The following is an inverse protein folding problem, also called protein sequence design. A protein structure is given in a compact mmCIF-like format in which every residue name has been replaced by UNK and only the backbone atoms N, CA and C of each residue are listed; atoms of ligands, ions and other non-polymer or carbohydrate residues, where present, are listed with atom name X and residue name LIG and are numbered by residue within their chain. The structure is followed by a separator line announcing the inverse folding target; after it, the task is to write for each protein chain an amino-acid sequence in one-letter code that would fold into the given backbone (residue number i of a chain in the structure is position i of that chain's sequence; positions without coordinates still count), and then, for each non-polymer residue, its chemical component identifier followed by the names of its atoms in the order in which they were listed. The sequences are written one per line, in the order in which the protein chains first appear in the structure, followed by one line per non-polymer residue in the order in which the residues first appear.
data_IF_122153110802
#
_entry.id   IF_122153110802
#
_cell.length_a   1.000
_cell.length_b   1.000
_cell.length_c   1.000
_cell.angle_alpha   90.00
_cell.angle_beta   90.00
_cell.angle_gamma   90.00
#
_symmetry.space_group_name_H-M   'P 1'
#
loop_
_entity.id
_entity.type
_entity.pdbx_description
1 polymer ?
#
# COMPACT_ATOMS: atom_id res chain seq x y z
N UNK A 1 -43.43 -14.46 23.41
CA UNK A 1 -42.29 -14.57 22.18
C UNK A 1 -40.63 -14.17 22.66
N UNK A 2 -40.34 -14.47 22.99
CA UNK A 2 -38.67 -15.08 23.63
C UNK A 2 -38.03 -14.51 22.27
N UNK A 3 -36.97 -13.18 22.51
CA UNK A 3 -36.39 -12.37 21.93
C UNK A 3 -35.18 -13.02 20.64
N UNK A 4 -35.43 -12.73 19.61
CA UNK A 4 -34.22 -12.95 18.69
C UNK A 4 -33.22 -12.71 18.43
N UNK A 5 -32.42 -11.49 19.87
CA UNK A 5 -31.44 -11.45 20.16
C UNK A 5 -30.56 -12.19 21.21
N UNK A 6 -31.47 -13.25 21.55
CA UNK A 6 -30.39 -14.34 22.33
C UNK A 6 -29.68 -15.49 21.11
N UNK A 7 -30.65 -15.38 20.27
CA UNK A 7 -29.76 -16.42 19.04
C UNK A 7 -28.60 -15.83 17.77
N UNK A 8 -28.96 -14.34 18.13
CA UNK A 8 -27.34 -13.87 17.46
C UNK A 8 -25.67 -14.06 18.59
N UNK A 9 -26.47 -14.28 19.75
CA UNK A 9 -25.16 -14.21 20.36
C UNK A 9 -24.83 -15.45 20.78
N UNK A 10 -25.59 -16.56 20.84
CA UNK A 10 -24.96 -17.82 20.32
C UNK A 10 -24.44 -18.67 18.95
N UNK A 11 -24.89 -17.86 17.80
CA UNK A 11 -23.91 -17.94 16.71
C UNK A 11 -22.92 -17.01 16.65
N UNK A 12 -22.50 -16.10 17.45
CA UNK A 12 -21.64 -15.56 17.40
C UNK A 12 -20.25 -16.44 18.66
N UNK A 13 -20.78 -17.15 19.53
CA UNK A 13 -20.01 -17.77 20.43
C UNK A 13 -20.03 -19.06 19.95
N UNK A 14 -20.62 -19.57 19.04
CA UNK A 14 -20.11 -21.04 18.71
C UNK A 14 -18.85 -20.87 17.73
N UNK A 15 -19.08 -19.84 16.93
CA UNK A 15 -18.32 -18.92 15.89
C UNK A 15 -16.68 -19.14 15.99
N UNK A 16 -16.86 -18.12 16.92
CA UNK A 16 -15.26 -17.89 17.72
C UNK A 16 -14.83 -19.28 18.68
N UNK A 17 -15.74 -20.42 19.17
CA UNK A 17 -14.97 -21.50 19.70
C UNK A 17 -14.57 -22.30 18.74
N UNK A 18 -15.11 -22.00 17.34
CA UNK A 18 -14.72 -23.23 16.33
C UNK A 18 -13.36 -22.47 15.42
N UNK A 19 -12.92 -21.28 15.38
CA UNK A 19 -12.05 -20.92 15.31
C UNK A 19 -10.73 -21.19 16.32
N UNK A 20 -10.72 -20.93 17.67
CA UNK A 20 -9.78 -21.80 18.51
C UNK A 20 -9.45 -22.94 18.16
N UNK A 21 -10.14 -23.74 17.67
CA UNK A 21 -9.88 -25.21 17.85
C UNK A 21 -8.89 -25.52 16.18
N UNK A 22 -9.18 -24.50 15.05
CA UNK A 22 -8.16 -24.75 14.06
C UNK A 22 -7.01 -24.38 14.22
N UNK A 23 -6.91 -23.80 14.95
CA UNK A 23 -5.25 -22.83 15.43
C UNK A 23 -4.31 -24.21 16.09
N UNK A 24 -4.87 -25.38 16.66
CA UNK A 24 -4.05 -26.01 17.37
C UNK A 24 -3.01 -27.76 16.79
N UNK A 25 -3.14 -27.72 15.83
CA UNK A 25 -2.75 -28.40 14.86
C UNK A 25 -1.45 -28.07 13.88
N UNK A 26 -0.35 -27.98 14.40
CA UNK A 26 1.09 -28.68 13.85
C UNK A 26 1.92 -27.96 14.80
N UNK A 27 2.42 -29.08 15.46
CA UNK A 27 3.67 -29.36 16.15
C UNK A 27 4.26 -31.14 15.70
N UNK A 28 4.22 -30.62 15.03
CA UNK A 28 5.50 -32.76 15.34
C UNK A 28 6.93 -32.26 15.35
N UNK A 29 7.60 -32.44 16.12
CA UNK A 29 9.74 -32.01 16.56
C UNK A 29 9.82 -33.83 15.81
N UNK A 30 10.43 -34.13 14.83
CA UNK A 30 11.44 -35.54 14.86
C UNK A 30 12.55 -35.05 15.36
N UNK A 31 12.38 -35.26 16.56
CA UNK A 31 13.50 -36.06 17.30
C UNK A 31 14.59 -37.15 16.48
N UNK A 32 15.70 -37.22 16.34
CA UNK A 32 16.39 -38.06 16.16
C UNK A 32 16.34 -39.19 16.95
N UNK A 33 17.29 -40.30 16.01
CA UNK A 33 17.43 -41.77 16.38
C UNK A 33 18.98 -41.86 15.37
N UNK A 34 19.32 -41.82 16.82
CA UNK A 34 21.07 -43.09 16.55
C UNK A 34 20.92 -43.97 16.36
N UNK A 35 22.02 -44.72 15.48
CA UNK A 35 22.17 -46.35 15.82
C UNK A 35 23.49 -46.46 15.62
N UNK A 36 24.30 -47.41 16.40
CA UNK A 36 25.62 -47.19 16.53
C UNK A 36 26.46 -48.08 15.74
N UNK A 37 28.08 -48.03 15.93
CA UNK A 37 28.94 -48.48 14.55
C UNK A 37 29.18 -49.91 15.05
N UNK A 38 29.73 -50.66 13.60
CA UNK A 38 30.49 -51.86 14.06
C UNK A 38 32.09 -51.48 13.30
N UNK A 39 32.79 -52.28 13.59
CA UNK A 39 33.98 -52.16 14.21
C UNK A 39 34.89 -53.03 12.36
N UNK A 40 36.18 -52.57 12.67
CA UNK A 40 37.08 -53.13 12.22
C UNK A 40 37.74 -53.81 10.72
N UNK A 41 38.77 -53.48 10.03
CA UNK A 41 39.59 -54.90 9.71
C UNK A 41 40.78 -54.14 8.66
N UNK A 42 41.96 -53.64 8.84
CA UNK A 42 43.23 -54.38 8.08
C UNK A 42 44.36 -53.48 7.30
N UNK A 43 45.47 -53.08 8.50
CA UNK A 43 46.54 -53.00 7.96
C UNK A 43 46.94 -53.27 5.97
N UNK A 44 48.12 -52.53 5.90
CA UNK A 44 49.30 -52.29 5.20
C UNK A 44 49.77 -53.02 3.78
N UNK A 45 50.19 -51.55 3.27
CA UNK A 45 51.28 -51.94 1.71
C UNK A 45 52.04 -52.96 1.32
N UNK A 46 53.08 -52.55 0.32
CA UNK A 46 52.72 -52.00 -0.62
C UNK A 46 53.27 -52.56 -2.18
N UNK A 47 53.60 -52.28 -2.98
CA UNK A 47 54.33 -52.65 -3.82
C UNK A 47 53.67 -51.39 -5.54
N UNK A 48 55.21 -50.61 -6.01
CA UNK A 48 54.68 -50.08 -7.35
C UNK A 48 55.23 -50.91 -8.34
N UNK A 49 54.31 -51.07 -9.45
CA UNK A 49 55.45 -50.86 -10.94
C UNK A 49 55.02 -49.74 -11.95
N UNK A 50 56.09 -48.91 -12.19
CA UNK A 50 55.86 -48.05 -13.39
C UNK A 50 55.29 -49.24 -14.86
N UNK A 51 54.97 -48.28 -15.89
CA UNK A 51 55.58 -48.31 -16.80
C UNK A 51 54.02 -47.07 -17.80
N UNK A 52 54.89 -46.02 -18.30
CA UNK A 52 54.24 -45.23 -20.04
C UNK A 52 53.36 -45.92 -20.82
N UNK A 53 52.09 -45.44 -20.77
CA UNK A 53 50.89 -45.26 -21.97
C UNK A 53 51.36 -44.42 -22.23
N UNK A 54 51.37 -43.90 -23.42
CA UNK A 54 50.94 -42.54 -24.28
C UNK A 54 49.65 -41.92 -24.53
N UNK A 55 49.39 -41.13 -23.84
CA UNK A 55 47.85 -40.68 -24.18
C UNK A 55 47.83 -39.49 -25.23
N UNK A 56 47.00 -39.57 -26.00
CA UNK A 56 46.33 -38.44 -27.46
C UNK A 56 45.97 -37.06 -26.62
N UNK A 57 46.22 -35.99 -27.66
CA UNK A 57 45.96 -34.82 -26.95
C UNK A 57 44.41 -34.68 -27.37
N UNK A 58 43.92 -34.86 -25.76
CA UNK A 58 42.32 -34.34 -25.93
C UNK A 58 42.01 -32.42 -25.83
N UNK A 59 41.46 -32.53 -26.52
CA UNK A 59 40.60 -31.32 -27.33
C UNK A 59 40.34 -30.18 -26.06
N UNK A 60 41.18 -29.17 -25.90
CA UNK A 60 40.83 -27.86 -25.19
C UNK A 60 39.40 -27.40 -25.52
N UNK A 61 38.19 -27.96 -25.32
CA UNK A 61 37.26 -26.73 -24.89
C UNK A 61 37.81 -25.32 -24.63
N UNK A 62 37.65 -24.57 -25.15
CA UNK A 62 38.07 -22.87 -25.14
C UNK A 62 37.38 -22.06 -23.74
N UNK A 63 37.71 -21.93 -23.10
CA UNK A 63 36.77 -21.81 -21.22
C UNK A 63 35.93 -20.51 -22.39
N UNK A 64 34.53 -21.30 -21.65
CA UNK A 64 33.14 -20.65 -21.17
C UNK A 64 33.63 -19.16 -21.21
N UNK A 65 33.41 -18.09 -21.89
CA UNK A 65 33.30 -16.80 -21.85
C UNK A 65 31.90 -16.53 -20.90
N UNK A 66 32.56 -16.55 -19.69
CA UNK A 66 31.50 -16.24 -18.66
C UNK A 66 30.23 -14.76 -19.32
N UNK A 67 29.38 -14.51 -19.26
CA UNK A 67 28.44 -13.18 -19.94
C UNK A 67 29.38 -12.22 -18.55
N UNK A 68 29.36 -11.26 -19.45
CA UNK A 68 30.18 -10.55 -18.67
C UNK A 68 28.90 -9.29 -17.64
N UNK A 69 29.51 -9.25 -16.31
CA UNK A 69 28.85 -8.23 -15.71
C UNK A 69 28.63 -7.03 -16.84
N UNK A 70 27.12 -7.12 -16.81
CA UNK A 70 26.75 -5.55 -17.13
C UNK A 70 27.56 -4.69 -16.22
N UNK A 71 27.91 -3.30 -16.58
CA UNK A 71 28.15 -2.60 -15.77
C UNK A 71 27.25 -1.79 -15.20
N UNK A 72 26.64 -1.86 -14.11
CA UNK A 72 25.92 -1.16 -13.57
C UNK A 72 25.85 0.30 -13.90
N UNK A 73 25.51 1.44 -14.74
CA UNK A 73 25.60 2.96 -14.41
C UNK A 73 24.48 2.96 -13.59
N UNK A 74 24.89 4.38 -12.75
CA UNK A 74 24.25 4.78 -11.40
C UNK A 74 22.99 5.45 -12.35
N UNK A 75 22.04 5.40 -11.84
CA UNK A 75 21.21 6.01 -11.80
C UNK A 75 20.81 7.24 -11.84
N UNK A 76 20.97 8.40 -12.01
CA UNK A 76 20.24 9.67 -12.44
C UNK A 76 19.07 9.80 -11.88
N UNK A 77 18.83 11.16 -11.18
CA UNK A 77 17.67 11.53 -10.64
C UNK A 77 16.52 11.02 -11.58
N UNK A 78 15.55 10.95 -11.36
CA UNK A 78 14.31 10.87 -12.75
C UNK A 78 13.04 9.44 -11.59
N UNK A 79 12.41 9.19 -12.44
CA UNK A 79 11.03 8.26 -12.52
C UNK A 79 11.92 7.11 -13.34
N UNK A 80 11.11 6.14 -13.23
CA UNK A 80 11.50 4.74 -13.84
C UNK A 80 10.64 3.54 -13.47
N UNK A 81 9.93 3.69 -14.44
CA UNK A 81 8.47 2.96 -14.24
C UNK A 81 8.81 1.11 -14.31
N UNK A 82 8.20 0.55 -13.05
CA UNK A 82 8.29 -0.42 -13.17
C UNK A 82 6.93 -1.40 -14.11
N UNK A 83 7.83 -2.56 -14.88
CA UNK A 83 6.92 -3.21 -15.32
C UNK A 83 7.44 -5.06 -15.01
N UNK A 84 5.99 -5.78 -15.34
CA UNK A 84 6.74 -7.41 -14.72
C UNK A 84 7.43 -7.71 -15.60
N UNK A 85 7.97 -7.63 -16.87
CA UNK A 85 8.87 -7.69 -17.91
C UNK A 85 10.62 -7.42 -17.15
N UNK A 86 10.33 -6.27 -16.98
CA UNK A 86 12.08 -5.19 -16.78
C UNK A 86 12.36 -4.66 -15.54
N UNK A 87 12.94 -5.32 -14.36
CA UNK A 87 13.10 -5.19 -12.87
C UNK A 87 14.23 -3.72 -13.48
N UNK A 88 14.10 -2.49 -12.58
CA UNK A 88 14.94 -1.72 -12.30
C UNK A 88 16.09 -1.75 -11.27
N UNK A 89 17.17 -1.48 -12.11
CA UNK A 89 18.37 -1.62 -11.44
C UNK A 89 18.62 -0.41 -10.47
N UNK A 90 18.84 -0.14 -9.63
CA UNK A 90 19.40 0.94 -8.75
C UNK A 90 20.63 0.87 -7.81
N UNK A 91 21.33 2.03 -7.51
CA UNK A 91 22.12 1.39 -5.87
C UNK A 91 21.01 2.22 -4.75
N UNK A 92 20.61 1.30 -3.89
CA UNK A 92 19.60 1.72 -2.65
C UNK A 92 20.87 1.32 -1.09
N UNK A 93 21.21 2.21 -0.84
CA UNK A 93 21.94 2.88 0.03
C UNK A 93 23.28 2.25 -0.15
N UNK A 94 23.97 1.79 -0.94
CA UNK A 94 25.35 1.59 -1.25
C UNK A 94 25.32 0.21 -1.88
N UNK A 95 24.09 -0.17 -2.33
CA UNK A 95 24.10 -1.86 -2.64
C UNK A 95 23.17 -2.00 -4.00
N UNK A 96 23.90 -2.54 -5.00
CA UNK A 96 23.03 -2.57 -6.20
C UNK A 96 21.99 -3.30 -5.73
N UNK A 97 20.82 -3.15 -6.13
CA UNK A 97 19.35 -3.64 -5.82
C UNK A 97 18.75 -3.99 -7.07
N UNK A 98 18.16 -4.95 -7.28
CA UNK A 98 16.65 -5.46 -8.32
C UNK A 98 15.96 -5.27 -7.82
N UNK A 99 14.10 -4.79 -8.25
CA UNK A 99 13.33 -4.24 -8.14
C UNK A 99 12.48 -4.86 -8.79
N UNK A 100 11.56 -5.60 -9.21
CA UNK A 100 10.79 -6.34 -9.73
C UNK A 100 9.70 -6.65 -9.26
N UNK A 101 8.46 -6.44 -10.14
CA UNK A 101 7.26 -7.19 -10.55
C UNK A 101 6.99 -8.68 -10.52
N UNK A 102 7.11 -9.12 -9.84
CA UNK A 102 7.28 -10.57 -10.14
C UNK A 102 5.93 -11.43 -10.58
N UNK A 103 4.79 -11.25 -10.40
CA UNK A 103 3.54 -11.72 -10.90
C UNK A 103 2.61 -11.15 -11.33
N UNK A 104 1.16 -11.57 -11.95
CA UNK A 104 0.04 -10.86 -12.76
C UNK A 104 -0.45 -10.06 -11.71
N UNK A 105 -0.57 -10.95 -9.77
CA UNK A 105 -1.19 -10.63 -8.97
C UNK A 105 -0.75 -9.42 -8.07
N UNK A 106 0.51 -9.18 -9.16
CA UNK A 106 1.11 -7.73 -8.65
C UNK A 106 1.88 -7.35 -7.60
N UNK A 107 2.29 -8.70 -6.81
CA UNK A 107 3.23 -8.40 -5.49
C UNK A 107 4.79 -7.85 -5.87
N UNK A 108 5.03 -6.68 -5.09
CA UNK A 108 6.30 -6.63 -5.51
C UNK A 108 7.41 -6.56 -4.64
N UNK A 109 8.38 -6.29 -4.96
CA UNK A 109 9.74 -7.59 -4.50
C UNK A 109 11.07 -6.70 -4.14
N UNK A 110 11.46 -6.55 -3.82
CA UNK A 110 13.18 -6.26 -3.39
C UNK A 110 14.09 -7.22 -3.51
N UNK A 111 15.04 -7.54 -4.47
CA UNK A 111 16.13 -8.33 -4.35
C UNK A 111 17.36 -7.88 -4.73
N UNK A 112 18.49 -7.91 -3.47
CA UNK A 112 19.80 -7.31 -3.65
C UNK A 112 20.58 -8.30 -4.30
N UNK A 113 21.27 -7.64 -4.80
CA UNK A 113 22.83 -8.01 -5.77
C UNK A 113 23.61 -8.82 -4.79
N UNK A 114 23.61 -10.21 -5.54
CA UNK A 114 24.54 -11.09 -4.66
C UNK A 114 23.42 -11.93 -3.87
N UNK A 115 22.28 -11.87 -3.60
CA UNK A 115 20.77 -12.31 -3.03
C UNK A 115 20.60 -13.64 -3.64
N UNK A 116 20.02 -14.74 -3.51
CA UNK A 116 19.30 -16.00 -4.30
C UNK A 116 17.90 -15.28 -4.42
N UNK A 117 16.73 -15.93 -4.94
CA UNK A 117 15.77 -15.45 -5.06
C UNK A 117 15.20 -15.85 -3.79
N UNK A 118 15.44 -16.93 -2.64
CA UNK A 118 14.80 -16.93 -1.12
C UNK A 118 14.96 -16.17 -0.24
N UNK A 119 15.85 -14.85 -0.98
CA UNK A 119 16.11 -13.81 -0.49
C UNK A 119 15.00 -12.02 -0.50
N UNK A 120 14.77 -12.74 -1.17
CA UNK A 120 13.58 -11.42 -2.22
C UNK A 120 12.92 -11.05 -0.72
N UNK A 121 12.83 -9.59 -0.74
CA UNK A 121 11.99 -8.59 0.56
C UNK A 121 10.45 -8.61 -0.41
N UNK A 122 9.88 -8.86 0.46
CA UNK A 122 7.93 -8.59 -0.56
C UNK A 122 8.32 -7.09 0.04
N UNK A 123 7.63 -6.10 -0.34
CA UNK A 123 7.61 -4.96 -0.48
C UNK A 123 6.14 -4.06 0.11
N UNK A 124 5.71 -5.05 -1.14
CA UNK A 124 4.05 -4.85 -0.98
C UNK A 124 2.97 -5.62 -1.42
N UNK A 125 2.33 -6.27 -0.85
CA UNK A 125 1.25 -7.23 -1.34
C UNK A 125 -0.35 -7.31 -1.55
N UNK A 126 -0.23 -7.38 -2.66
CA UNK A 126 -1.36 -7.18 -3.44
C UNK A 126 -2.40 -8.37 -3.38
N UNK A 127 -3.06 -8.87 -2.20
CA UNK A 127 -3.58 -9.97 -2.19
C UNK A 127 -4.87 -10.14 -2.31
N UNK A 128 -5.54 -8.80 -3.46
CA UNK A 128 -6.90 -8.69 -3.88
C UNK A 128 -7.19 -7.64 -4.91
N UNK A 129 -5.77 -7.19 -5.09
CA UNK A 129 -6.42 -5.98 -5.75
C UNK A 129 -5.52 -5.99 -7.67
N UNK A 130 -5.74 -5.25 -8.47
CA UNK A 130 -5.19 -4.41 -10.28
C UNK A 130 -3.91 -3.84 -9.49
N UNK A 131 -2.58 -4.25 -9.72
CA UNK A 131 -1.59 -3.30 -9.70
C UNK A 131 -2.06 -2.35 -11.00
N UNK A 132 -2.12 -0.83 -10.68
CA UNK A 132 -2.35 0.08 -11.95
C UNK A 132 -1.23 0.57 -12.42
N UNK A 133 -0.33 0.94 -11.38
CA UNK A 133 1.25 1.65 -11.99
C UNK A 133 2.03 1.40 -10.46
N UNK A 134 3.59 1.20 -10.83
CA UNK A 134 4.32 1.32 -10.01
C UNK A 134 5.62 2.25 -10.55
N UNK A 135 6.22 2.79 -9.49
CA UNK A 135 7.11 4.05 -10.20
C UNK A 135 8.21 3.83 -8.47
N UNK A 136 9.56 3.13 -9.48
CA UNK A 136 10.56 3.56 -8.89
C UNK A 136 11.02 4.92 -9.01
N UNK A 137 11.52 5.87 -7.87
CA UNK A 137 11.71 7.63 -8.10
C UNK A 137 12.95 7.56 -7.25
N UNK A 138 13.99 7.80 -8.28
CA UNK A 138 14.74 8.59 -7.54
C UNK A 138 15.45 10.04 -7.71
N UNK A 139 14.86 10.68 -6.27
CA UNK A 139 14.29 12.43 -5.97
C UNK A 139 15.82 12.96 -6.42
N UNK A 140 15.23 14.30 -7.03
CA UNK A 140 16.39 15.28 -6.77
C UNK A 140 17.61 15.68 -6.00
N UNK A 141 17.47 15.16 -4.48
CA UNK A 141 18.11 15.03 -3.68
C UNK A 141 18.93 13.61 -3.67
N UNK A 142 18.23 12.71 -4.23
CA UNK A 142 19.13 11.36 -4.54
C UNK A 142 18.33 9.95 -3.54
N UNK A 143 17.38 10.83 -2.68
CA UNK A 143 16.47 9.42 -1.89
C UNK A 143 15.57 8.62 -2.85
N UNK A 144 15.86 7.59 -2.96
CA UNK A 144 15.08 6.33 -3.66
C UNK A 144 13.51 6.43 -2.75
N UNK A 145 12.86 6.65 -3.42
CA UNK A 145 10.84 5.62 -3.68
C UNK A 145 10.64 5.03 -4.13
N UNK A 146 10.01 4.50 -3.63
CA UNK A 146 8.77 3.53 -4.54
C UNK A 146 7.07 3.51 -4.25
N UNK A 147 6.85 4.28 -5.84
CA UNK A 147 5.43 4.46 -5.07
C UNK A 147 4.79 3.62 -6.25
N UNK A 148 3.34 2.96 -5.37
CA UNK A 148 2.94 2.24 -6.27
C UNK A 148 1.02 2.37 -6.23
N UNK A 149 0.35 2.03 -7.34
CA UNK A 149 -1.20 2.50 -7.00
C UNK A 149 -2.18 1.15 -7.36
N UNK A 150 -2.76 0.82 -6.53
CA UNK A 150 -3.80 -0.32 -6.47
C UNK A 150 -5.08 0.04 -7.11
N UNK A 151 -5.94 -1.00 -7.69
CA UNK A 151 -7.75 -0.82 -7.32
C UNK A 151 -7.73 -2.16 -7.37
N UNK A 152 -8.24 -2.27 -5.82
CA UNK A 152 -9.40 -3.32 -5.16
C UNK A 152 -10.42 -4.19 -5.58
N UNK A 153 -10.60 -3.60 -7.15
CA UNK A 153 -12.11 -3.69 -7.46
C UNK A 153 -12.98 -2.87 -7.17
N UNK A 154 -14.26 -1.69 -8.51
CA UNK A 154 -14.50 -1.02 -7.62
C UNK A 154 -14.74 0.61 -7.41
N UNK A 155 -13.73 0.86 -8.10
CA UNK A 155 -12.88 1.96 -7.76
C UNK A 155 -12.43 2.62 -6.51
N UNK A 156 -11.72 1.40 -5.61
CA UNK A 156 -11.31 1.09 -4.35
C UNK A 156 -9.96 1.90 -4.74
N UNK A 157 -9.43 2.75 -4.71
CA UNK A 157 -7.94 2.90 -5.12
C UNK A 157 -7.40 2.85 -3.95
N UNK A 158 -5.99 2.61 -4.06
CA UNK A 158 -5.08 2.74 -3.41
C UNK A 158 -3.66 3.14 -3.73
N UNK A 159 -2.80 3.90 -2.94
CA UNK A 159 -1.75 4.62 -3.34
C UNK A 159 -0.37 4.31 -2.29
N UNK A 160 0.17 3.08 -2.18
CA UNK A 160 1.18 3.20 -1.17
C UNK A 160 3.09 3.94 -1.53
N UNK A 161 3.17 4.65 -0.54
CA UNK A 161 4.73 5.22 -1.04
C UNK A 161 5.86 4.55 0.09
N UNK A 162 7.12 4.03 -0.56
CA UNK A 162 7.64 3.45 0.39
C UNK A 162 9.07 3.91 0.05
N UNK A 163 9.90 4.47 1.28
CA UNK A 163 11.04 4.88 1.34
C UNK A 163 12.01 3.72 1.82
N UNK A 164 13.60 3.78 1.33
CA UNK A 164 14.16 2.83 1.46
C UNK A 164 15.64 4.01 1.93
N UNK A 165 15.00 4.85 3.29
CA UNK A 165 16.14 5.14 3.99
C UNK A 165 16.73 4.08 5.36
N UNK A 166 16.19 2.95 5.28
CA UNK A 166 16.44 2.10 6.31
C UNK A 166 17.40 0.69 5.90
N UNK A 167 17.27 -0.33 6.30
CA UNK A 167 17.87 -1.80 5.47
C UNK A 167 16.74 -2.51 4.96
N UNK A 168 15.58 -1.75 4.78
CA UNK A 168 14.61 -2.72 4.53
C UNK A 168 13.13 -1.70 3.71
N UNK A 169 12.68 -1.57 3.27
CA UNK A 169 11.77 -0.75 2.48
C UNK A 169 10.56 -0.63 3.84
N UNK A 170 10.77 0.66 4.01
CA UNK A 170 10.14 0.89 4.73
C UNK A 170 7.82 1.75 4.21
N UNK A 171 6.94 1.39 4.33
CA UNK A 171 5.78 2.34 3.96
C UNK A 171 5.66 3.39 4.73
N UNK A 172 5.87 4.56 4.26
CA UNK A 172 5.61 6.29 4.74
C UNK A 172 4.25 7.19 4.92
N UNK A 173 3.44 6.40 3.61
CA UNK A 173 2.53 6.94 3.06
C UNK A 173 0.89 5.59 2.73
N UNK A 174 0.51 5.56 2.62
CA UNK A 174 -1.01 5.14 2.18
C UNK A 174 -2.42 5.97 1.90
N UNK A 175 -2.48 6.05 1.03
CA UNK A 175 -3.48 6.97 0.64
C UNK A 175 -4.53 6.36 -0.33
N UNK A 176 -5.73 6.25 0.38
CA UNK A 176 -7.41 6.08 -1.02
C UNK A 176 -7.19 6.99 -2.05
N UNK A 177 -6.20 6.81 -3.16
CA UNK A 177 -6.50 7.47 -4.19
C UNK A 177 -5.02 6.36 -5.06
N UNK A 178 -5.40 6.99 -6.19
CA UNK A 178 -4.07 6.50 -7.45
C UNK A 178 -3.18 7.21 -8.48
N UNK A 179 -2.33 7.26 -8.53
CA UNK A 179 -1.26 8.21 -9.44
C UNK A 179 -1.88 8.59 -10.34
N UNK A 180 -2.25 9.99 -10.62
CA UNK A 180 -2.59 10.27 -11.76
C UNK A 180 -1.30 11.25 -12.99
N UNK A 181 -0.20 11.36 -12.20
CA UNK A 181 0.68 12.34 -12.78
C UNK A 181 1.88 12.16 -11.30
N UNK A 182 3.15 11.73 -12.02
CA UNK A 182 4.00 11.76 -11.30
C UNK A 182 5.49 12.65 -11.75
N UNK A 183 6.09 12.79 -10.90
CA UNK A 183 7.57 13.62 -11.44
C UNK A 183 8.67 13.30 -10.28
N UNK A 184 10.25 13.66 -10.50
CA UNK A 184 10.89 13.58 -9.52
C UNK A 184 11.10 13.96 -8.03
N UNK A 185 10.10 14.87 -8.18
CA UNK A 185 9.65 15.71 -6.83
C UNK A 185 8.97 15.04 -5.82
N UNK A 186 7.75 14.71 -6.56
CA UNK A 186 6.36 14.36 -6.25
C UNK A 186 5.35 13.49 -7.21
N UNK A 187 4.00 13.62 -6.68
CA UNK A 187 2.96 13.13 -7.82
C UNK A 187 1.95 13.40 -7.34
N UNK A 188 0.89 13.86 -8.30
CA UNK A 188 -0.81 14.30 -7.77
C UNK A 188 -1.74 12.74 -8.02
N UNK A 189 -2.21 12.63 -6.57
CA UNK A 189 -3.50 11.62 -6.40
C UNK A 189 -4.46 11.98 -6.66
N UNK A 190 -5.13 11.12 -7.26
CA UNK A 190 -7.01 11.79 -7.92
C UNK A 190 -7.98 10.01 -7.45
N UNK A 191 -8.89 10.38 -7.04
CA UNK A 191 -9.78 9.52 -7.03
C UNK A 191 -11.23 9.76 -6.33
N UNK A 192 -11.89 8.63 -6.07
CA UNK A 192 -12.66 8.95 -4.78
C UNK A 192 -12.56 8.54 -3.48
N UNK A 193 -12.51 9.44 -2.62
CA UNK A 193 -12.77 9.03 -1.41
C UNK A 193 -14.20 8.70 -0.51
N UNK A 194 -14.84 7.48 -0.08
CA UNK A 194 -15.94 7.52 1.01
C UNK A 194 -15.71 7.69 1.91
N UNK A 195 -14.70 8.68 2.37
CA UNK A 195 -14.88 9.34 3.61
C UNK A 195 -15.84 10.03 4.41
N UNK A 196 -16.74 10.67 3.28
CA UNK A 196 -17.90 11.47 3.81
C UNK A 196 -18.30 11.32 2.37
N UNK A 197 -18.85 10.44 1.99
CA UNK A 197 -19.65 10.12 1.00
C UNK A 197 -18.34 10.53 -0.65
N UNK A 198 -19.24 9.97 -1.54
CA UNK A 198 -18.09 10.06 -2.94
C UNK A 198 -17.65 11.29 -3.38
N UNK A 199 -16.79 11.66 -3.04
CA UNK A 199 -15.95 13.36 -3.82
C UNK A 199 -15.03 13.03 -4.26
N UNK A 200 -14.69 13.46 -5.88
CA UNK A 200 -13.61 13.59 -6.25
C UNK A 200 -12.33 14.89 -5.80
N UNK A 201 -11.44 14.17 -5.95
CA UNK A 201 -10.55 14.51 -4.43
C UNK A 201 -8.95 13.96 -5.64
N UNK A 202 -8.33 15.51 -5.47
CA UNK A 202 -6.73 15.31 -5.84
C UNK A 202 -6.08 15.97 -4.54
N UNK A 203 -5.17 15.18 -4.51
CA UNK A 203 -4.00 15.77 -3.37
C UNK A 203 -2.80 15.49 -4.23
N UNK A 204 -1.89 16.84 -3.89
CA UNK A 204 -0.58 16.66 -4.36
C UNK A 204 0.51 16.58 -3.09
N UNK A 205 1.24 15.33 -3.43
CA UNK A 205 2.48 14.94 -2.28
C UNK A 205 4.11 14.87 -3.13
N UNK A 206 5.03 15.23 -1.73
CA UNK A 206 5.95 15.82 -2.44
C UNK A 206 6.91 14.96 -1.73
N UNK A 207 8.07 14.97 -2.63
CA UNK A 207 9.31 14.04 -1.90
C UNK A 207 9.95 15.14 -1.03
N UNK A 208 10.54 14.80 0.20
CA UNK A 208 11.54 15.87 1.01
C UNK A 208 12.24 15.30 2.00
N UNK A 209 13.39 14.64 1.12
CA UNK A 209 14.26 13.64 1.42
C UNK A 209 13.92 12.49 2.20
N UNK A 210 14.06 12.35 3.54
CA UNK A 210 13.38 10.81 3.18
C UNK A 210 11.85 10.28 4.21
N UNK A 211 11.51 11.87 3.85
CA UNK A 211 10.10 12.05 4.23
C UNK A 211 8.93 12.67 3.01
N UNK A 212 7.40 12.57 3.71
CA UNK A 212 6.68 13.30 2.51
C UNK A 212 6.11 14.61 3.29
N UNK A 213 5.83 15.21 2.13
CA UNK A 213 4.71 16.74 2.30
C UNK A 213 3.83 16.21 1.49
N UNK A 214 2.30 17.14 2.26
CA UNK A 214 1.29 16.65 0.95
C UNK A 214 0.62 17.99 1.14
N UNK A 215 -0.11 18.61 0.04
CA UNK A 215 -0.66 20.26 -0.12
C UNK A 215 -2.01 19.54 -0.99
N UNK A 216 -3.35 19.88 -0.70
CA UNK A 216 -4.35 19.66 -1.19
C UNK A 216 -5.46 20.38 -1.12
N UNK A 217 -6.40 20.45 -1.73
CA UNK A 217 -7.81 20.96 -0.75
C UNK A 217 -8.56 19.82 0.35
N UNK A 218 -7.89 18.86 0.19
CA UNK A 218 -7.86 17.70 1.13
C UNK A 218 -7.06 17.19 2.09
N UNK A 219 -7.09 16.94 3.49
CA UNK A 219 -6.44 16.29 4.11
C UNK A 219 -6.46 15.00 4.84
N UNK A 220 -5.37 14.23 4.92
CA UNK A 220 -5.05 13.13 5.47
C UNK A 220 -5.47 12.78 6.74
N UNK A 221 -6.65 12.84 7.66
CA UNK A 221 -6.82 12.25 8.59
C UNK A 221 -6.17 10.93 9.23
N UNK A 222 -5.18 10.61 9.19
CA UNK A 222 -4.61 9.14 10.00
C UNK A 222 -4.68 8.75 11.10
N UNK A 223 -5.36 9.37 12.08
CA UNK A 223 -5.69 9.28 13.46
C UNK A 223 -6.56 9.08 13.81
N UNK A 224 -8.10 10.00 13.41
CA UNK A 224 -9.34 9.62 13.85
C UNK A 224 -9.86 8.09 13.77
N UNK A 225 -10.08 7.97 14.70
CA UNK A 225 -11.25 6.81 14.98
C UNK A 225 -12.79 7.70 15.38
N UNK A 226 -12.91 8.64 14.80
CA UNK A 226 -14.00 9.65 15.28
C UNK A 226 -14.30 10.22 14.01
N UNK A 227 -15.72 11.10 14.28
CA UNK A 227 -16.00 12.12 13.49
C UNK A 227 -15.27 13.71 13.28
N UNK A 228 -14.68 13.74 11.80
CA UNK A 228 -13.29 14.78 12.22
C UNK A 228 -14.33 15.96 11.87
N UNK A 229 -13.62 17.21 12.90
CA UNK A 229 -14.31 18.39 12.62
C UNK A 229 -14.02 19.20 11.18
N UNK A 230 -15.31 19.36 10.90
CA UNK A 230 -14.85 20.41 9.29
C UNK A 230 -15.49 21.92 10.03
N UNK A 231 -14.92 22.82 9.68
CA UNK A 231 -14.97 24.40 9.74
C UNK A 231 -15.80 24.40 8.51
N UNK A 232 -16.80 25.43 8.48
CA UNK A 232 -17.54 25.79 7.92
C UNK A 232 -17.21 27.42 7.12
N UNK A 233 -16.70 27.28 5.91
CA UNK A 233 -16.20 28.32 5.48
C UNK A 233 -16.76 29.56 4.71
N UNK A 234 -18.13 28.97 4.51
CA UNK A 234 -19.26 30.31 4.00
C UNK A 234 -20.68 29.74 4.64
N UNK A 235 -21.97 30.57 4.70
CA UNK A 235 -23.21 30.09 4.84
C UNK A 235 -23.54 29.26 3.74
N UNK A 236 -24.10 28.27 5.06
CA UNK A 236 -23.48 26.77 4.52
C UNK A 236 -25.62 26.11 5.07
N UNK A 237 -26.30 26.24 3.72
CA UNK A 237 -27.62 25.88 3.64
C UNK A 237 -27.74 24.30 4.15
N UNK A 238 -28.31 24.32 5.63
CA UNK A 238 -28.98 23.14 6.18
C UNK A 238 -29.80 22.84 6.63
N UNK A 239 -30.63 21.98 7.15
CA UNK A 239 -31.68 21.15 7.93
C UNK A 239 -31.18 20.38 9.40
N UNK A 240 -31.58 21.57 10.03
CA UNK A 240 -31.49 20.79 11.58
C UNK A 240 -32.66 20.53 12.44
N UNK A 241 -32.55 19.26 13.07
CA UNK A 241 -33.38 18.23 14.12
C UNK A 241 -33.77 19.24 14.97
N UNK A 242 -34.99 19.51 15.10
CA UNK A 242 -35.07 20.25 16.51
C UNK A 242 -36.89 19.63 16.66
N UNK A 243 -36.50 18.36 17.90
CA UNK A 243 -37.36 17.80 18.70
C UNK A 243 -38.18 16.85 17.68
N UNK A 244 -37.35 15.76 16.77
CA UNK A 244 -37.64 15.29 16.21
C UNK A 244 -38.15 15.88 14.65
N UNK A 245 -38.11 16.90 14.37
CA UNK A 245 -38.43 17.68 12.89
C UNK A 245 -37.26 18.37 12.28
N UNK A 246 -37.21 18.13 11.29
CA UNK A 246 -35.91 19.14 10.73
C UNK A 246 -36.83 20.23 10.20
N UNK A 247 -35.89 21.35 10.20
CA UNK A 247 -36.19 22.82 9.96
C UNK A 247 -34.91 23.58 9.20
N UNK A 248 -35.01 24.09 7.80
CA UNK A 248 -34.34 25.04 7.43
C UNK A 248 -33.75 26.20 8.19
N UNK A 249 -32.22 26.13 7.72
CA UNK A 249 -31.34 26.74 8.61
C UNK A 249 -30.26 27.30 8.11
N UNK A 250 -29.49 28.50 8.49
CA UNK A 250 -27.90 28.48 7.71
C UNK A 250 -26.83 28.42 8.94
N UNK A 251 -25.98 27.86 8.75
CA UNK A 251 -24.81 27.65 9.19
C UNK A 251 -23.39 28.87 8.96
N UNK A 252 -23.38 29.26 9.94
CA UNK A 252 -22.09 30.76 9.60
C UNK A 252 -21.02 30.48 9.63
N UNK A 253 -19.71 31.04 8.72
CA UNK A 253 -18.38 30.69 8.53
C UNK A 253 -17.55 30.60 9.77
N UNK A 254 -17.42 29.73 10.06
CA UNK A 254 -16.21 29.15 11.43
C UNK A 254 -17.50 28.13 12.32
N UNK A 255 -18.39 28.10 12.04
CA UNK A 255 -19.26 26.45 12.67
C UNK A 255 -18.46 25.71 12.09
N UNK A 256 -18.35 24.57 13.10
CA UNK A 256 -17.87 23.45 13.26
C UNK A 256 -18.83 22.40 13.12
N UNK A 257 -18.61 21.10 12.37
CA UNK A 257 -19.61 20.40 11.47
C UNK A 257 -18.69 18.94 12.29
N UNK A 258 -19.54 18.02 12.36
CA UNK A 258 -18.88 16.61 12.75
C UNK A 258 -19.82 15.82 11.77
N UNK A 259 -19.37 15.61 10.16
CA UNK A 259 -20.43 15.01 9.38
C UNK A 259 -20.45 13.00 9.80
N UNK A 260 -21.41 12.69 9.89
CA UNK A 260 -22.03 11.40 9.93
C UNK A 260 -22.09 10.35 9.12
N UNK A 261 -22.87 10.62 8.40
CA UNK A 261 -23.05 9.67 7.18
C UNK A 261 -23.55 10.62 6.05
N UNK A 262 -23.31 9.77 4.80
CA UNK A 262 -24.11 9.96 3.69
C UNK A 262 -24.66 9.33 2.60
N UNK A 263 -25.54 9.56 1.54
CA UNK A 263 -25.64 8.27 0.56
C UNK A 263 -24.96 8.73 -0.88
N UNK A 264 -24.21 9.50 -0.45
CA UNK A 264 -23.06 9.46 -1.40
C UNK A 264 -23.61 10.51 -2.81
N UNK A 265 -24.99 10.72 -3.32
CA UNK A 265 -25.56 11.40 -4.15
C UNK A 265 -26.02 12.45 -3.98
N UNK A 266 -26.93 12.45 -3.14
CA UNK A 266 -28.27 13.70 -2.70
C UNK A 266 -28.13 14.37 -0.96
N UNK A 267 -27.28 13.71 -0.52
CA UNK A 267 -27.37 14.56 1.04
C UNK A 267 -25.94 14.32 1.91
N UNK A 268 -25.71 15.20 2.75
CA UNK A 268 -24.85 14.50 4.11
C UNK A 268 -25.44 15.31 5.29
N UNK A 269 -25.36 13.80 6.30
CA UNK A 269 -25.87 13.86 7.42
C UNK A 269 -24.50 14.32 8.08
N UNK A 270 -24.65 15.38 9.61
CA UNK A 270 -23.49 15.44 10.33
C UNK A 270 -24.51 15.53 12.03
N UNK A 271 -23.36 16.02 12.80
CA UNK A 271 -23.92 16.56 14.21
C UNK A 271 -23.09 17.85 14.20
N UNK A 272 -23.79 18.89 15.20
CA UNK A 272 -22.68 19.94 16.04
C UNK A 272 -21.78 19.84 16.82
N UNK A 273 -21.35 20.58 17.52
CA UNK A 273 -20.81 20.78 18.85
C UNK A 273 -21.54 20.32 20.19
N UNK A 274 -23.20 20.54 19.69
CA UNK A 274 -24.42 20.62 20.81
C UNK A 274 -24.87 18.89 20.48
N UNK A 275 -24.31 18.29 20.20
CA UNK A 275 -25.07 16.67 19.13
C UNK A 275 -26.50 17.11 18.54
N UNK A 276 -26.81 18.18 17.93
CA UNK A 276 -27.82 18.89 17.25
C UNK A 276 -27.14 18.04 16.00
N UNK A 277 -28.45 17.25 15.46
CA UNK A 277 -28.26 16.19 14.04
C UNK A 277 -28.64 17.09 13.07
N UNK A 278 -28.24 17.43 12.25
CA UNK A 278 -28.43 18.07 10.82
C UNK A 278 -28.35 17.34 9.51
N UNK A 279 -28.92 18.19 8.06
CA UNK A 279 -28.19 17.56 7.00
C UNK A 279 -27.80 18.67 6.05
N UNK A 280 -27.27 18.69 5.13
CA UNK A 280 -27.59 19.50 4.03
C UNK A 280 -27.59 18.91 2.79
N UNK A 281 -28.07 18.85 1.77
CA UNK A 281 -28.60 18.89 0.49
C UNK A 281 -27.43 18.97 -0.84
N UNK A 282 -26.70 18.38 -1.52
CA UNK A 282 -26.49 18.61 -2.51
C UNK A 282 -26.83 18.11 -4.00
N UNK A 283 -26.15 18.73 -5.12
CA UNK A 283 -26.64 17.95 -6.60
C UNK A 283 -25.05 17.75 -7.02
N UNK A 284 -24.63 16.88 -8.14
CA UNK A 284 -24.14 16.33 -8.89
C UNK A 284 -24.13 17.52 -10.16
N UNK A 285 -22.88 17.79 -10.74
CA UNK A 285 -22.25 18.16 -11.73
C UNK A 285 -22.44 17.44 -12.71
N UNK A 286 -22.03 17.63 -14.53
CA UNK A 286 -21.75 16.38 -15.24
C UNK A 286 -20.57 15.35 -15.12
N UNK A 287 -19.59 16.17 -13.84
CA UNK A 287 -18.13 15.94 -14.26
C UNK A 287 -18.02 14.74 -12.92
N UNK A 288 -19.45 14.76 -11.93
CA UNK A 288 -19.81 13.98 -10.58
C UNK A 288 -19.14 14.65 -9.43
N UNK A 289 -18.60 16.15 -9.56
CA UNK A 289 -18.58 16.98 -8.82
C UNK A 289 -19.43 17.44 -7.65
N UNK A 290 -19.74 17.12 -6.60
CA UNK A 290 -20.77 17.66 -5.36
C UNK A 290 -21.16 19.36 -5.41
N UNK A 291 -22.04 19.78 -5.44
CA UNK A 291 -22.71 21.64 -6.03
C UNK A 291 -23.23 21.59 -4.74
N UNK A 292 -23.62 22.65 -4.02
CA UNK A 292 -24.16 22.97 -2.96
C UNK A 292 -24.72 24.96 -3.37
N UNK A 293 -25.98 24.92 -3.56
CA UNK A 293 -26.43 26.18 -4.92
C UNK A 293 -25.68 26.53 -5.70
N UNK A 294 -25.26 25.72 -6.28
CA UNK A 294 -24.32 26.38 -7.90
C UNK A 294 -22.86 26.29 -7.89
N UNK A 295 -22.31 26.14 -6.46
CA UNK A 295 -21.02 25.83 -6.41
C UNK A 295 -20.10 24.90 -5.75
N UNK A 296 -18.85 24.74 -6.00
CA UNK A 296 -18.64 23.34 -5.54
C UNK A 296 -18.77 23.30 -4.19
N UNK A 297 -19.46 22.08 -3.82
CA UNK A 297 -19.69 21.69 -2.60
C UNK A 297 -18.05 22.07 -1.42
N UNK A 298 -16.84 22.25 -2.26
CA UNK A 298 -15.96 21.73 -1.47
C UNK A 298 -15.53 23.68 -1.03
N UNK A 299 -16.04 24.32 -1.79
CA UNK A 299 -16.48 25.91 -1.22
C UNK A 299 -16.75 26.23 0.41
N UNK A 300 -17.75 25.10 0.53
CA UNK A 300 -18.47 25.24 1.79
C UNK A 300 -17.50 25.43 3.18
N UNK A 301 -16.32 24.61 2.85
CA UNK A 301 -15.42 24.27 4.05
C UNK A 301 -14.10 24.65 3.77
N UNK A 302 -13.60 24.89 4.95
CA UNK A 302 -12.11 25.09 5.08
C UNK A 302 -11.03 24.42 4.43
N UNK A 303 -10.99 23.12 4.89
CA UNK A 303 -10.57 21.67 4.69
C UNK A 303 -11.53 20.67 5.00
N UNK A 304 -11.36 19.92 3.85
CA UNK A 304 -11.89 18.60 4.35
C UNK A 304 -10.98 17.38 4.41
N UNK A 305 -11.64 16.27 5.28
CA UNK A 305 -10.78 15.07 5.43
C UNK A 305 -10.46 14.05 4.40
N UNK A 306 -9.50 14.06 4.45
CA UNK A 306 -9.17 12.29 3.60
C UNK A 306 -9.49 11.32 4.69
N UNK A 307 -10.27 10.22 4.51
CA UNK A 307 -10.53 9.02 5.16
C UNK A 307 -9.63 7.74 4.30
N UNK A 308 -8.54 7.30 4.47
CA UNK A 308 -8.38 6.35 4.09
C UNK A 308 -8.07 4.88 5.25
#
# INVERSE_FOLDING_TARGET
MKSKSSIIIFIILILSVLMLLTSCIRFIPSDGANNEPEEQGGRNTPVIPETDETEKPENKEPPLVSPALKTHEALEPGIYELTPAEPVIADINGKASEIEIINSDGSLFLLYSGSGPEQRVLIADIYAGYLLDAYFVLSSDSCPYLVVSYDYCSDDYETKVFSFSGSEPLEILSLPLYVSWIEDFGFEANGYIDAVGTWDVITTVYFVHDTIEWRGTYVLDTESESYTEVIVARDLPVYLNNDGTYEESTLLPGAPVYFTSTDGETYMEFVLWDDTEGYFNFERNGDWEPMIGGAPAFDYFDELPMFG
#
